data_IF_647108886807
#
_entry.id   IF_647108886807
#
_cell.length_a   1.000
_cell.length_b   1.000
_cell.length_c   1.000
_cell.angle_alpha   90.00
_cell.angle_beta   90.00
_cell.angle_gamma   90.00
#
_symmetry.space_group_name_H-M   'P 1'
#
loop_
_entity.id
_entity.type
_entity.pdbx_description
1 polymer ?
#
# COMPACT_ATOMS: atom_id res chain seq x y z
N UNK A 1 33.93 28.32 17.18
CA UNK A 1 32.58 27.74 16.11
C UNK A 1 32.46 26.62 16.39
N UNK A 2 31.09 26.40 16.59
CA UNK A 2 30.67 25.25 16.02
C UNK A 2 30.59 24.61 14.99
N UNK A 3 31.08 23.42 15.00
CA UNK A 3 30.73 22.45 13.87
C UNK A 3 29.69 22.14 13.44
N UNK A 4 28.89 22.59 12.21
CA UNK A 4 27.99 22.27 11.83
C UNK A 4 27.69 21.09 10.99
N UNK A 5 27.87 19.94 12.42
CA UNK A 5 27.08 18.62 11.85
C UNK A 5 26.43 18.65 10.75
N UNK A 6 26.69 18.01 9.60
CA UNK A 6 26.05 17.78 8.17
C UNK A 6 24.66 16.85 8.99
N UNK A 7 23.79 17.23 9.10
CA UNK A 7 22.53 16.58 9.21
C UNK A 7 22.09 15.60 7.65
N UNK A 8 22.20 14.22 8.15
CA UNK A 8 21.79 14.03 6.84
C UNK A 8 20.53 13.58 6.61
N UNK A 9 20.25 13.93 5.15
CA UNK A 9 18.77 13.96 4.75
C UNK A 9 17.97 12.67 5.50
N UNK A 10 16.75 12.37 5.53
CA UNK A 10 16.09 11.50 6.02
C UNK A 10 15.90 10.30 4.77
N UNK A 11 15.69 9.26 4.59
CA UNK A 11 15.97 8.63 3.57
C UNK A 11 14.80 7.47 3.19
N UNK A 12 14.26 7.35 4.63
CA UNK A 12 12.47 5.86 4.62
C UNK A 12 11.81 7.20 4.18
N UNK A 13 10.71 6.77 2.98
CA UNK A 13 9.81 7.42 3.00
C UNK A 13 8.61 6.73 3.80
N UNK A 14 7.59 6.84 4.82
CA UNK A 14 6.40 6.48 4.95
C UNK A 14 4.83 7.07 4.45
N UNK A 15 4.43 6.01 3.64
CA UNK A 15 3.58 6.76 3.08
C UNK A 15 2.12 6.29 3.94
N UNK A 16 1.50 6.92 4.17
CA UNK A 16 0.03 6.40 4.99
C UNK A 16 -1.31 6.85 3.96
N UNK A 17 -2.21 5.87 4.60
CA UNK A 17 -3.47 5.98 3.17
C UNK A 17 -4.77 5.75 4.08
N UNK A 18 -5.50 7.02 4.10
CA UNK A 18 -6.67 7.17 4.93
C UNK A 18 -7.64 6.10 4.21
N UNK A 19 -8.70 5.73 5.57
CA UNK A 19 -9.91 5.12 4.95
C UNK A 19 -11.07 5.65 3.81
N UNK A 20 -12.26 4.42 4.23
CA UNK A 20 -13.67 5.64 3.38
C UNK A 20 -13.55 6.83 3.87
N UNK A 21 -14.55 7.64 3.20
CA UNK A 21 -15.05 9.42 3.57
C UNK A 21 -13.36 10.35 4.53
N UNK A 22 -12.68 9.01 4.82
CA UNK A 22 -11.05 9.75 5.35
C UNK A 22 -10.38 10.96 4.42
N UNK A 23 -9.26 11.79 5.47
CA UNK A 23 -8.43 12.36 4.62
C UNK A 23 -7.15 12.50 5.23
N UNK A 24 -6.01 12.45 4.55
CA UNK A 24 -4.59 13.12 5.15
C UNK A 24 -4.34 13.16 6.38
N UNK A 25 -5.67 14.15 6.83
CA UNK A 25 -5.64 14.97 8.05
C UNK A 25 -6.06 13.72 9.32
N UNK A 26 -6.10 12.36 9.18
CA UNK A 26 -6.68 11.38 10.24
C UNK A 26 -5.06 10.99 10.52
N UNK A 27 -4.01 11.14 9.55
CA UNK A 27 -2.61 11.06 10.19
C UNK A 27 -1.67 11.97 10.27
N UNK A 28 -2.37 12.92 10.93
CA UNK A 28 -1.51 14.18 11.20
C UNK A 28 -1.32 14.22 12.50
N UNK A 29 -1.50 13.53 13.20
CA UNK A 29 -0.89 13.09 15.23
C UNK A 29 0.17 11.63 14.73
N UNK A 30 -0.35 10.74 14.05
CA UNK A 30 0.71 9.85 13.81
C UNK A 30 2.15 10.41 12.67
N UNK A 31 2.03 10.54 11.80
CA UNK A 31 3.12 11.20 11.33
C UNK A 31 3.90 12.20 12.18
N UNK A 32 3.36 13.50 12.90
CA UNK A 32 4.29 14.42 14.00
C UNK A 32 4.38 13.12 14.88
N UNK A 33 3.72 12.05 15.18
CA UNK A 33 5.02 11.33 16.46
C UNK A 33 6.03 10.74 15.52
N UNK A 34 5.97 9.79 14.99
CA UNK A 34 7.23 9.58 13.68
C UNK A 34 7.97 10.55 13.24
N UNK A 35 7.42 11.48 12.84
CA UNK A 35 8.88 12.44 12.78
C UNK A 35 9.82 12.71 14.28
N UNK A 36 8.53 13.40 15.00
CA UNK A 36 9.54 13.19 16.47
C UNK A 36 10.30 12.55 17.14
N UNK A 37 9.93 11.38 16.66
CA UNK A 37 10.59 9.76 17.31
C UNK A 37 11.93 9.67 16.58
N UNK A 38 11.66 10.00 14.89
CA UNK A 38 12.89 9.79 14.01
C UNK A 38 13.19 11.35 12.95
N UNK A 39 13.58 11.90 13.32
CA UNK A 39 13.55 13.15 12.80
C UNK A 39 14.82 13.07 12.00
N UNK A 40 15.66 12.09 11.75
CA UNK A 40 16.35 12.07 10.62
C UNK A 40 16.62 10.93 10.28
N UNK A 41 15.70 10.19 10.11
CA UNK A 41 15.50 9.01 9.63
C UNK A 41 14.38 9.05 8.19
N UNK A 42 13.48 9.55 9.13
CA UNK A 42 11.72 9.39 8.38
C UNK A 42 11.42 10.67 7.34
N UNK A 43 10.35 10.41 6.33
CA UNK A 43 9.94 11.61 5.83
C UNK A 43 8.38 10.83 5.83
N UNK A 44 7.34 11.21 6.48
CA UNK A 44 6.12 10.86 6.50
C UNK A 44 5.26 11.82 5.25
N UNK A 45 4.71 11.30 4.54
CA UNK A 45 3.62 11.70 3.46
C UNK A 45 2.40 10.71 3.77
N UNK A 46 1.70 11.82 4.02
CA UNK A 46 0.41 11.68 4.54
C UNK A 46 -0.61 11.65 2.98
N UNK A 47 -1.12 10.48 2.38
CA UNK A 47 -1.91 10.34 1.44
C UNK A 47 -2.76 11.48 1.13
N UNK A 48 -2.94 12.52 0.12
CA UNK A 48 -3.96 13.54 -0.07
C UNK A 48 -5.16 13.12 -0.74
N UNK A 49 -4.62 11.99 -2.43
CA UNK A 49 -5.24 11.76 -3.64
C UNK A 49 -6.77 11.17 -3.33
N UNK A 50 -7.07 10.54 -2.33
CA UNK A 50 -8.66 9.55 -2.03
C UNK A 50 -8.78 10.31 -0.68
N UNK A 51 -9.60 11.48 -1.38
CA UNK A 51 -10.28 12.35 0.53
C UNK A 51 -11.96 12.69 0.17
N UNK A 52 -12.78 12.25 1.06
CA UNK A 52 -13.94 12.66 1.15
C UNK A 52 -14.82 11.77 0.18
N UNK A 53 -15.69 12.22 -0.72
CA UNK A 53 -16.40 11.25 -1.54
C UNK A 53 -15.20 10.63 -2.89
N UNK A 54 -13.95 11.05 -2.53
CA UNK A 54 -12.98 10.60 -3.83
C UNK A 54 -13.14 9.10 -3.71
N UNK A 55 -13.41 8.64 -2.09
CA UNK A 55 -12.97 7.26 -1.40
C UNK A 55 -13.68 6.34 -1.79
N UNK A 56 -14.99 6.96 -2.66
CA UNK A 56 -16.13 5.81 -3.24
C UNK A 56 -15.57 5.70 -5.12
N UNK A 57 -14.92 5.86 -5.30
CA UNK A 57 -14.34 5.86 -6.75
C UNK A 57 -13.76 4.52 -6.94
N UNK A 58 -14.05 3.42 -6.12
CA UNK A 58 -12.94 1.98 -6.06
C UNK A 58 -11.74 1.92 -5.95
N UNK A 59 -11.36 0.82 -5.26
CA UNK A 59 -9.84 0.18 -5.04
C UNK A 59 -9.42 0.34 -6.31
N UNK A 60 -9.49 0.18 -7.03
CA UNK A 60 -8.18 -0.07 -8.27
C UNK A 60 -8.45 1.45 -8.99
N UNK A 61 -8.82 2.05 -8.79
CA UNK A 61 -8.86 3.69 -9.53
C UNK A 61 -8.31 4.66 -8.09
N UNK A 62 -8.50 4.97 -6.96
CA UNK A 62 -8.09 4.70 -6.24
C UNK A 62 -6.17 4.54 -6.07
N UNK A 63 -6.18 3.44 -6.13
CA UNK A 63 -5.13 2.75 -5.73
C UNK A 63 -3.90 3.35 -6.93
N UNK A 64 -5.02 3.63 -8.22
CA UNK A 64 -3.83 4.19 -9.44
C UNK A 64 -3.45 5.57 -9.00
N UNK A 65 -4.17 6.49 -8.50
CA UNK A 65 -3.73 7.54 -7.79
C UNK A 65 -3.02 7.79 -6.55
N UNK A 66 -2.86 6.55 -5.71
CA UNK A 66 -2.15 6.59 -4.98
C UNK A 66 -0.41 6.25 -5.39
N UNK A 67 -0.61 4.99 -6.19
CA UNK A 67 0.92 5.00 -7.01
C UNK A 67 1.77 6.46 -7.67
N UNK A 68 0.40 7.47 -9.03
CA UNK A 68 1.01 8.82 -8.96
C UNK A 68 1.54 9.26 -8.20
N UNK A 69 0.88 9.72 -6.98
CA UNK A 69 1.06 10.51 -6.01
C UNK A 69 2.66 9.56 -5.15
N UNK A 70 2.52 8.39 -4.92
CA UNK A 70 4.02 8.25 -4.34
C UNK A 70 5.12 8.37 -5.52
N UNK A 71 4.78 7.89 -7.06
CA UNK A 71 5.99 8.19 -7.67
C UNK A 71 6.37 10.17 -7.81
N UNK A 72 5.27 10.73 -7.81
CA UNK A 72 5.43 12.22 -7.65
C UNK A 72 6.43 12.71 -5.93
N UNK A 73 5.95 12.03 -5.64
CA UNK A 73 6.81 12.04 -3.72
C UNK A 73 8.35 11.30 -4.12
N UNK A 74 8.74 10.29 -4.89
CA UNK A 74 9.66 9.63 -4.95
C UNK A 74 10.90 11.03 -6.28
N UNK A 75 10.04 11.32 -6.77
CA UNK A 75 10.54 12.24 -8.38
C UNK A 75 11.43 13.71 -7.34
N UNK A 76 10.64 14.14 -6.15
CA UNK A 76 10.72 15.25 -5.88
C UNK A 76 11.95 15.15 -4.30
N UNK A 77 12.25 13.98 -3.91
CA UNK A 77 12.84 13.04 -2.97
C UNK A 77 14.08 12.46 -3.39
N UNK A 78 15.14 12.86 -4.86
CA UNK A 78 16.10 11.43 -4.81
C UNK A 78 17.06 11.11 -3.54
N UNK A 79 16.86 11.35 -2.69
CA UNK A 79 17.70 11.07 -1.47
C UNK A 79 16.99 9.80 -0.84
N UNK A 80 15.72 9.53 -1.15
CA UNK A 80 14.90 8.50 -0.44
C UNK A 80 15.59 7.02 -0.93
N UNK A 81 15.52 5.87 -0.18
CA UNK A 81 16.26 4.80 -0.09
C UNK A 81 15.21 3.35 -0.24
N UNK A 82 14.33 4.15 1.06
CA UNK A 82 13.48 3.21 1.78
C UNK A 82 12.22 3.44 1.38
N UNK A 83 11.17 2.57 1.46
CA UNK A 83 10.02 3.27 1.32
C UNK A 83 8.55 1.76 2.52
N UNK A 84 8.06 2.24 3.47
CA UNK A 84 7.06 1.66 4.39
C UNK A 84 5.85 2.27 3.72
N UNK A 85 4.64 1.98 3.75
CA UNK A 85 2.90 1.64 3.80
C UNK A 85 2.52 1.58 5.00
N UNK A 86 1.84 2.13 5.57
CA UNK A 86 1.00 2.45 6.59
C UNK A 86 -0.71 2.81 6.57
N UNK A 87 -1.47 1.65 6.38
CA UNK A 87 -3.21 2.26 6.29
C UNK A 87 -4.57 1.91 6.88
N UNK A 88 -5.15 2.64 6.85
CA UNK A 88 -6.44 1.75 7.61
C UNK A 88 -7.32 1.88 7.11
N UNK A 89 -8.34 0.71 6.86
CA UNK A 89 -9.73 0.42 6.47
C UNK A 89 -9.34 0.51 5.47
N UNK A 90 -10.41 1.06 4.74
CA UNK A 90 -10.10 0.73 2.95
C UNK A 90 -8.92 1.17 2.09
N UNK A 91 -7.93 1.93 2.88
CA UNK A 91 -6.87 2.45 2.72
C UNK A 91 -5.72 1.23 2.98
N UNK A 92 -5.62 0.44 3.04
CA UNK A 92 -5.27 -0.72 3.68
C UNK A 92 -5.60 -1.73 1.54
N UNK A 93 -6.73 -1.63 1.16
CA UNK A 93 -6.43 -2.18 -0.02
C UNK A 93 -5.94 -1.40 -1.19
N UNK A 94 -6.67 0.14 -0.88
CA UNK A 94 -5.87 1.15 -1.83
C UNK A 94 -4.34 1.13 -2.20
N UNK A 95 -3.75 0.83 -0.75
CA UNK A 95 -2.42 0.51 -0.41
C UNK A 95 -1.79 -0.84 -1.24
N UNK A 96 -2.34 -1.72 -0.84
CA UNK A 96 -1.94 -2.67 -1.47
C UNK A 96 -1.94 -2.80 -3.15
N UNK A 97 -3.11 -2.28 -3.93
CA UNK A 97 -2.99 -2.08 -5.37
C UNK A 97 -2.34 -0.70 -5.70
N UNK A 98 -1.93 0.00 -5.03
CA UNK A 98 -0.85 0.90 -5.34
C UNK A 98 0.56 0.25 -5.26
N UNK A 99 0.68 -0.66 -4.24
CA UNK A 99 1.95 -1.42 -4.17
C UNK A 99 2.36 -2.30 -6.05
N UNK A 100 0.92 -3.20 -6.05
CA UNK A 100 1.01 -3.94 -6.99
C UNK A 100 1.42 -3.42 -8.22
N UNK A 101 0.99 -1.90 -8.59
CA UNK A 101 1.41 -1.37 -9.81
C UNK A 101 2.41 -0.76 -9.88
N UNK A 102 3.10 -0.75 -8.31
CA UNK A 102 4.59 0.12 -8.19
C UNK A 102 5.41 -1.03 -8.28
N UNK A 103 5.44 -2.13 -7.76
CA UNK A 103 6.11 -3.46 -7.24
C UNK A 103 7.13 -3.70 -8.89
N UNK A 104 8.63 -3.34 -9.11
CA UNK A 104 9.65 -3.76 -10.19
C UNK A 104 10.10 -5.17 -9.27
N UNK A 105 9.81 -6.55 -10.28
CA UNK A 105 10.66 -8.07 -9.75
C UNK A 105 12.48 -7.36 -9.89
N UNK A 106 13.34 -8.37 -8.85
CA UNK A 106 14.50 -8.19 -9.05
C UNK A 106 14.47 -8.54 -10.63
N UNK A 107 15.56 -7.98 -11.64
CA UNK A 107 15.69 -8.59 -12.73
C UNK A 107 17.30 -9.47 -12.85
N UNK A 108 17.34 -10.77 -13.15
CA UNK A 108 18.91 -11.20 -12.56
C UNK A 108 19.95 -10.17 -13.73
N UNK A 109 19.88 -8.90 -13.84
CA UNK A 109 20.68 -8.57 -15.08
C UNK A 109 21.81 -7.66 -14.21
N UNK A 110 21.51 -7.47 -13.05
CA UNK A 110 22.20 -6.72 -12.16
C UNK A 110 23.52 -7.46 -11.78
N UNK A 111 23.95 -8.81 -12.22
CA UNK A 111 24.91 -9.19 -11.66
C UNK A 111 26.07 -9.62 -13.09
N UNK A 112 25.96 -8.96 -14.10
CA UNK A 112 26.78 -9.44 -15.10
C UNK A 112 27.43 -7.64 -15.61
N UNK A 113 28.37 -7.23 -14.86
CA UNK A 113 29.63 -6.30 -15.55
C UNK A 113 30.60 -6.72 -14.61
N UNK A 114 31.35 -7.67 -15.13
CA UNK A 114 32.92 -7.49 -14.93
C UNK A 114 33.27 -8.63 -13.20
N UNK A 115 33.68 -9.72 -13.46
CA UNK A 115 35.13 -9.98 -13.36
C UNK A 115 34.91 -11.33 -13.22
N UNK A 116 35.58 -12.43 -14.43
CA UNK A 116 35.47 -13.90 -13.94
C UNK A 116 36.39 -14.06 -12.94
N UNK A 117 36.88 -15.05 -12.25
CA UNK A 117 37.67 -15.96 -11.61
C UNK A 117 37.26 -17.29 -10.72
N UNK A 118 37.45 -18.05 -10.86
CA UNK A 118 37.98 -19.18 -10.30
C UNK A 118 36.68 -20.14 -9.94
N UNK A 119 36.43 -21.35 -9.65
CA UNK A 119 36.09 -22.40 -9.02
C UNK A 119 35.86 -22.81 -7.80
N UNK A 120 34.45 -23.28 -7.64
CA UNK A 120 34.33 -23.92 -6.41
C UNK A 120 33.23 -23.77 -5.09
N UNK A 121 32.23 -24.60 -5.13
CA UNK A 121 31.59 -24.96 -3.53
C UNK A 121 31.33 -23.71 -3.27
N UNK A 122 29.74 -23.36 -3.28
CA UNK A 122 29.21 -23.33 -2.04
C UNK A 122 27.38 -22.86 -2.82
N UNK A 123 26.25 -24.07 -2.60
CA UNK A 123 24.91 -23.34 -2.70
C UNK A 123 24.63 -21.86 -2.49
N UNK A 124 25.08 -20.58 -2.30
CA UNK A 124 24.97 -19.35 -2.15
C UNK A 124 23.61 -18.96 -2.16
N UNK A 125 22.51 -19.67 -0.99
CA UNK A 125 21.27 -19.09 -0.56
C UNK A 125 21.48 -18.06 -0.40
N UNK A 126 22.04 -16.70 -1.18
CA UNK A 126 21.28 -15.45 -1.09
C UNK A 126 20.02 -15.21 -1.67
N UNK A 127 19.20 -14.84 -0.75
CA UNK A 127 17.83 -14.63 -1.34
C UNK A 127 17.97 -13.35 -2.43
N UNK A 128 17.31 -14.38 -3.97
CA UNK A 128 17.45 -13.24 -5.14
C UNK A 128 16.43 -11.96 -4.38
N UNK A 129 17.55 -10.78 -4.61
CA UNK A 129 17.41 -9.58 -4.61
C UNK A 129 15.93 -9.32 -4.31
N UNK A 130 15.32 -8.56 -3.00
CA UNK A 130 13.93 -8.15 -3.03
C UNK A 130 13.35 -7.32 -4.24
N UNK A 131 12.30 -7.00 -4.77
CA UNK A 131 11.95 -6.36 -5.55
C UNK A 131 11.90 -5.00 -4.92
N UNK A 132 11.80 -4.12 -5.95
CA UNK A 132 11.81 -2.46 -5.47
C UNK A 132 10.19 -2.26 -5.45
N UNK A 133 9.72 -0.95 -5.08
CA UNK A 133 8.77 -0.14 -5.32
C UNK A 133 9.04 1.26 -5.37
N UNK A 134 8.60 1.64 -6.79
CA UNK A 134 8.62 2.95 -7.06
C UNK A 134 10.42 3.20 -7.03
N UNK A 135 11.21 2.07 -7.38
CA UNK A 135 12.65 2.08 -7.38
C UNK A 135 13.14 1.97 -6.11
N UNK A 136 12.60 2.04 -4.84
CA UNK A 136 12.89 1.97 -3.12
C UNK A 136 12.39 0.80 -2.50
N UNK A 137 13.72 0.32 -1.85
CA UNK A 137 13.94 -0.83 -0.78
C UNK A 137 12.29 -0.66 -0.49
N UNK A 138 11.58 -2.10 -0.51
CA UNK A 138 10.32 -2.48 0.77
C UNK A 138 10.92 -2.80 2.24
N UNK A 139 10.12 -1.68 2.69
CA UNK A 139 10.86 -2.21 4.05
C UNK A 139 9.45 -2.48 5.39
N UNK A 140 8.37 -1.72 5.11
CA UNK A 140 7.11 -2.87 6.06
C UNK A 140 5.76 -2.11 5.17
N UNK A 141 4.70 -2.83 5.43
CA UNK A 141 3.32 -2.85 4.97
C UNK A 141 2.38 -3.12 6.18
N UNK A 142 1.79 -2.06 6.85
CA UNK A 142 0.90 -1.78 8.10
C UNK A 142 -0.31 -1.58 7.55
N UNK A 143 -1.29 -2.72 8.05
CA UNK A 143 -2.88 -2.16 7.90
C UNK A 143 -3.54 -2.38 9.16
N UNK A 144 -4.42 -1.57 9.69
CA UNK A 144 -5.03 -1.56 10.43
C UNK A 144 -6.64 -2.03 10.22
N UNK A 145 -7.51 -2.77 10.87
CA UNK A 145 -8.49 -2.91 10.25
C UNK A 145 -9.74 -3.09 9.01
N UNK A 146 -8.54 -3.41 8.10
CA UNK A 146 -8.34 -3.32 6.43
C UNK A 146 -9.17 -4.65 6.28
N UNK A 147 -9.95 -4.58 5.29
CA UNK A 147 -10.95 -6.01 4.92
C UNK A 147 -10.29 -6.83 3.89
N UNK A 148 -9.41 -7.58 3.84
CA UNK A 148 -8.06 -7.81 2.45
C UNK A 148 -8.68 -8.78 1.81
N UNK A 149 -9.93 -9.77 2.24
CA UNK A 149 -10.68 -10.45 1.58
C UNK A 149 -12.39 -10.07 1.18
N UNK A 150 -12.48 -8.20 1.23
CA UNK A 150 -13.96 -8.11 1.65
C UNK A 150 -14.74 -7.87 2.90
N UNK A 151 -15.75 -8.06 3.31
CA UNK A 151 -16.48 -7.96 3.90
C UNK A 151 -18.07 -9.20 3.15
N UNK A 152 -18.11 -9.62 3.52
CA UNK A 152 -18.89 -11.15 2.83
C UNK A 152 -20.09 -11.22 4.84
N UNK A 153 -21.44 -10.66 4.15
CA UNK A 153 -22.44 -10.56 5.05
C UNK A 153 -22.57 -12.10 5.77
N UNK A 154 -22.22 -12.60 6.74
CA UNK A 154 -22.33 -13.51 7.08
C UNK A 154 -21.83 -13.30 8.84
N UNK A 155 -23.05 -12.99 9.14
CA UNK A 155 -23.40 -12.23 10.77
C UNK A 155 -21.96 -12.03 11.45
N UNK A 156 -21.47 -11.45 10.92
CA UNK A 156 -19.52 -11.15 11.44
C UNK A 156 -19.47 -9.72 11.98
N UNK A 157 -20.52 -8.88 11.88
CA UNK A 157 -19.96 -7.34 11.87
C UNK A 157 -20.32 -7.04 13.46
N UNK A 158 -18.80 -7.16 14.71
CA UNK A 158 -19.02 -7.35 16.16
C UNK A 158 -19.64 -5.61 16.53
N UNK A 159 -19.54 -5.39 15.50
CA UNK A 159 -19.89 -3.40 15.48
C UNK A 159 -21.30 -3.46 15.65
N UNK A 160 -22.14 -4.57 15.14
CA UNK A 160 -23.42 -4.16 15.04
C UNK A 160 -24.29 -5.33 15.82
N UNK A 161 -23.75 -6.07 16.81
CA UNK A 161 -24.21 -7.00 17.92
C UNK A 161 -25.11 -8.03 17.32
N UNK A 162 -24.73 -9.18 16.06
CA UNK A 162 -25.37 -9.54 14.97
C UNK A 162 -26.70 -9.43 14.53
N UNK A 163 -27.12 -8.21 14.58
CA UNK A 163 -28.65 -7.77 14.10
C UNK A 163 -28.61 -8.21 12.86
N UNK A 164 -29.36 -9.08 11.75
CA UNK A 164 -29.31 -9.17 10.74
C UNK A 164 -30.11 -7.92 10.00
N UNK A 165 -31.08 -7.43 10.54
CA UNK A 165 -31.61 -6.39 10.09
C UNK A 165 -30.65 -5.02 9.76
N UNK A 166 -29.58 -4.52 10.61
CA UNK A 166 -28.89 -3.67 10.75
C UNK A 166 -27.64 -3.72 9.68
N UNK A 167 -27.35 -5.25 9.98
CA UNK A 167 -26.24 -5.89 8.75
C UNK A 167 -27.11 -5.71 7.42
N UNK A 168 -28.06 -5.97 7.28
CA UNK A 168 -28.56 -5.97 5.57
C UNK A 168 -28.86 -4.69 5.51
N UNK A 169 -29.33 -3.54 6.30
CA UNK A 169 -29.13 -2.33 5.93
C UNK A 169 -27.76 -1.71 5.44
N UNK A 170 -26.72 -1.73 6.19
CA UNK A 170 -25.30 -1.71 6.28
C UNK A 170 -24.93 -2.07 4.48
N UNK A 171 -25.74 -3.49 4.01
CA UNK A 171 -25.08 -4.10 3.06
C UNK A 171 -26.04 -3.38 1.65
N UNK A 172 -27.22 -2.97 2.37
CA UNK A 172 -28.41 -2.31 1.54
C UNK A 172 -27.44 -0.72 1.08
N UNK A 173 -26.97 -0.67 2.14
CA UNK A 173 -25.75 1.23 1.91
C UNK A 173 -24.58 1.44 0.89
N UNK A 174 -24.26 -0.35 0.87
CA UNK A 174 -23.03 -0.08 0.23
C UNK A 174 -23.32 0.04 -1.13
N UNK A 175 -24.16 0.61 -1.51
CA UNK A 175 -24.25 1.70 -3.06
C UNK A 175 -23.74 3.11 -2.66
N UNK A 176 -24.40 3.26 -1.53
CA UNK A 176 -23.93 4.99 -1.23
C UNK A 176 -22.09 4.61 -1.00
N UNK A 177 -21.57 3.92 -1.28
CA UNK A 177 -20.48 3.78 -0.76
C UNK A 177 -19.52 3.93 -2.46
N UNK A 178 -20.00 3.97 -3.22
CA UNK A 178 -20.01 3.69 -4.51
C UNK A 178 -19.34 2.41 -4.85
N UNK A 179 -18.35 2.54 -6.20
CA UNK A 179 -17.78 1.83 -6.66
C UNK A 179 -17.24 0.70 -5.46
N UNK A 180 -16.22 1.70 -4.64
CA UNK A 180 -15.57 1.15 -3.42
C UNK A 180 -16.49 0.05 -2.58
N UNK A 181 -17.59 0.44 -2.32
CA UNK A 181 -18.99 -0.79 -1.55
C UNK A 181 -18.70 -1.80 -2.20
N UNK A 182 -18.88 -1.90 -3.65
CA UNK A 182 -19.08 -3.16 -4.67
C UNK A 182 -17.62 -3.96 -4.72
N UNK A 183 -16.77 -3.29 -4.22
CA UNK A 183 -14.96 -3.80 -4.10
C UNK A 183 -15.49 -5.00 -2.44
N UNK A 184 -15.77 -3.85 -1.75
CA UNK A 184 -15.74 -4.20 -0.17
C UNK A 184 -16.73 -5.90 -0.22
N UNK A 185 -17.89 -5.58 -0.84
CA UNK A 185 -18.74 -6.46 -0.80
C UNK A 185 -18.85 -7.88 -1.79
N UNK A 186 -17.63 -7.50 -2.24
CA UNK A 186 -17.22 -8.81 -3.59
C UNK A 186 -18.85 -8.74 -4.92
N UNK A 187 -19.01 -7.70 -5.22
CA UNK A 187 -20.45 -7.85 -6.10
C UNK A 187 -19.75 -7.00 -7.58
N UNK A 188 -18.49 -6.89 -7.87
CA UNK A 188 -17.88 -5.84 -9.09
C UNK A 188 -17.58 -7.49 -9.46
N UNK A 189 -18.54 -8.52 -9.84
CA UNK A 189 -17.77 -9.82 -10.76
C UNK A 189 -18.33 -8.69 -12.27
N UNK A 190 -17.33 -9.20 -13.40
CA UNK A 190 -17.40 -8.41 -14.16
C UNK A 190 -16.42 -9.65 -15.56
N UNK A 191 -16.90 -9.47 -16.41
CA UNK A 191 -16.53 -10.46 -17.60
C UNK A 191 -15.41 -11.78 -16.99
N UNK A 192 -16.58 -12.64 -16.54
CA UNK A 192 -15.70 -13.95 -16.05
C UNK A 192 -14.86 -13.98 -14.67
N UNK A 193 -14.52 -12.92 -14.60
CA UNK A 193 -13.09 -12.72 -13.19
C UNK A 193 -13.54 -12.66 -12.46
N UNK A 194 -13.28 -12.74 -11.18
CA UNK A 194 -13.44 -12.81 -9.78
C UNK A 194 -13.79 -11.14 -9.48
N UNK A 195 -14.27 -11.27 -8.50
CA UNK A 195 -14.15 -9.94 -7.82
C UNK A 195 -12.54 -9.44 -7.63
N UNK A 196 -12.56 -8.26 -7.71
CA UNK A 196 -10.93 -7.21 -7.60
C UNK A 196 -10.59 -7.66 -6.35
N UNK A 197 -10.98 -7.69 -4.88
CA UNK A 197 -10.07 -8.27 -3.95
C UNK A 197 -10.15 -9.65 -3.89
N UNK A 198 -10.49 -10.50 -4.12
CA UNK A 198 -10.25 -11.24 -4.69
C UNK A 198 -9.31 -12.11 -6.13
N UNK A 199 -8.82 -11.24 -6.90
CA UNK A 199 -7.55 -10.92 -7.44
C UNK A 199 -6.15 -10.70 -7.12
N UNK A 200 -6.16 -9.97 -5.80
CA UNK A 200 -5.72 -8.99 -5.04
C UNK A 200 -5.09 -10.06 -3.87
N UNK A 201 -6.00 -11.63 -3.76
CA UNK A 201 -5.10 -12.52 -3.02
C UNK A 201 -3.81 -13.60 -3.63
N UNK A 202 -3.87 -13.26 -4.39
CA UNK A 202 -2.67 -13.98 -5.94
C UNK A 202 -2.21 -12.65 -6.74
N UNK A 203 -0.89 -13.23 -7.57
CA UNK A 203 -0.84 -12.15 -8.30
C UNK A 203 -1.68 -12.51 -9.66
N UNK A 204 -2.20 -11.31 -10.35
CA UNK A 204 -3.14 -11.59 -11.55
C UNK A 204 -2.97 -11.00 -12.49
N UNK A 205 -2.63 -11.57 -13.51
CA UNK A 205 -2.39 -10.51 -14.95
C UNK A 205 -0.17 -10.13 -14.76
N UNK A 206 -0.72 -8.50 -14.82
CA UNK A 206 0.88 -8.27 -14.98
C UNK A 206 0.63 -7.34 -13.64
N UNK A 207 0.00 -7.92 -12.36
CA UNK A 207 -0.22 -7.01 -11.01
C UNK A 207 0.33 -7.83 -10.22
N UNK A 208 1.23 -7.46 -9.50
CA UNK A 208 2.02 -8.80 -8.87
C UNK A 208 1.54 -8.28 -7.19
N UNK A 209 0.77 -8.45 -6.60
CA UNK A 209 -0.42 -8.70 -4.98
C UNK A 209 0.43 -9.53 -3.82
N UNK A 210 1.26 -10.15 -4.50
CA UNK A 210 1.39 -11.22 -3.52
C UNK A 210 3.17 -11.30 -3.01
N UNK A 211 3.77 -10.99 -4.12
CA UNK A 211 5.27 -10.90 -4.45
C UNK A 211 5.86 -9.28 -3.40
N UNK A 212 4.45 -8.39 -3.55
CA UNK A 212 5.14 -7.25 -3.23
C UNK A 212 4.44 -6.91 -1.69
N UNK A 213 4.02 -7.62 -1.03
CA UNK A 213 3.84 -7.29 0.20
C UNK A 213 4.02 -8.23 1.62
#
# INVERSE_FOLDING_TARGET
>A
GGEGGSSRAPTHLIVTVNGIVGSAENWGYAAKHFIRKHPEDVVVHCSGCNSATRTFDGVDVMGRRLAEEVLSVVKCRPELQKISFVAHSLGGLIARYAIALLYEPATQTDCHEEYEKDVSDARSNQPMGQGKIAGLEPMNFITFATPHLGTRSHKQMPLLRGSYRLEKMAFGMSWLAGRSGKHLFLKDVEDEKPPLLLQMVTDYGDLHFMYAI
#
